data_IF_739791090399
#
_entry.id   IF_739791090399
#
_cell.length_a   1.000
_cell.length_b   1.000
_cell.length_c   1.000
_cell.angle_alpha   90.00
_cell.angle_beta   90.00
_cell.angle_gamma   90.00
#
_symmetry.space_group_name_H-M   'P 1'
#
loop_
_entity.id
_entity.type
_entity.pdbx_description
1 polymer ?
#
# COMPACT_ATOMS: atom_id res chain seq x y z
N UNK A 1 -7.16 49.51 6.21
CA UNK A 1 -6.19 49.32 7.27
C UNK A 1 -5.00 50.42 6.40
N UNK A 2 -4.25 51.14 7.51
CA UNK A 2 -3.43 51.65 6.77
C UNK A 2 -2.21 51.27 5.81
N UNK A 3 -1.82 51.72 5.14
CA UNK A 3 -0.26 51.06 3.84
C UNK A 3 0.24 51.95 4.15
N UNK A 4 1.54 51.08 4.24
CA UNK A 4 2.85 51.70 4.05
C UNK A 4 3.54 50.77 3.44
N UNK A 5 4.49 51.61 3.05
CA UNK A 5 5.92 51.11 1.91
C UNK A 5 7.01 50.53 2.66
N UNK A 6 7.82 49.05 2.16
CA UNK A 6 8.20 48.26 3.11
C UNK A 6 9.82 49.35 2.45
N UNK A 7 10.61 49.72 3.10
CA UNK A 7 11.69 50.69 2.56
C UNK A 7 13.17 49.32 1.37
N UNK A 8 13.07 48.30 2.08
CA UNK A 8 13.53 46.72 2.05
C UNK A 8 12.99 46.53 0.36
N UNK A 9 12.05 46.01 0.26
CA UNK A 9 11.45 45.50 -0.51
C UNK A 9 10.70 46.42 -1.66
N UNK A 10 10.77 47.43 -1.62
CA UNK A 10 9.56 48.35 -2.09
C UNK A 10 8.20 47.90 -2.03
N UNK A 11 7.57 46.97 -1.79
CA UNK A 11 6.31 46.22 -1.49
C UNK A 11 5.96 47.64 -0.67
N UNK A 12 4.36 47.83 -1.14
CA UNK A 12 3.08 48.24 -0.13
C UNK A 12 2.38 46.67 0.26
N UNK A 13 2.43 47.16 1.83
CA UNK A 13 1.45 46.34 2.59
C UNK A 13 0.57 47.12 3.52
N UNK A 14 -0.06 46.22 4.26
CA UNK A 14 -1.06 46.86 5.38
C UNK A 14 0.01 47.48 6.70
N UNK A 15 -0.66 48.19 7.48
CA UNK A 15 0.02 48.03 9.31
C UNK A 15 0.59 47.00 9.33
N UNK A 16 2.13 46.52 9.61
CA UNK A 16 2.27 45.65 10.32
C UNK A 16 3.19 45.58 11.05
N UNK A 17 3.78 45.16 12.22
CA UNK A 17 5.52 44.63 13.14
C UNK A 17 6.06 44.42 11.79
N UNK A 18 6.03 43.47 10.82
CA UNK A 18 6.67 42.71 9.81
C UNK A 18 6.40 42.81 8.38
N UNK A 19 7.23 43.03 7.72
CA UNK A 19 6.94 42.78 6.49
C UNK A 19 6.72 41.15 5.50
N UNK A 20 5.94 40.79 5.34
CA UNK A 20 5.08 39.40 5.13
C UNK A 20 6.18 39.01 3.94
N UNK A 21 6.88 40.02 3.02
CA UNK A 21 7.81 39.55 1.82
C UNK A 21 9.32 39.41 2.19
N UNK A 22 9.32 40.15 2.84
CA UNK A 22 10.85 40.29 3.25
C UNK A 22 11.69 40.54 4.48
N UNK A 23 11.01 40.44 5.71
CA UNK A 23 10.77 39.94 6.98
C UNK A 23 11.71 41.71 7.66
N UNK A 24 11.47 42.57 6.86
CA UNK A 24 11.80 43.66 7.24
C UNK A 24 10.75 44.50 8.59
N UNK A 25 11.63 44.82 9.58
CA UNK A 25 10.78 45.47 10.76
C UNK A 25 10.61 46.86 11.27
N UNK A 26 11.63 47.96 10.33
CA UNK A 26 11.97 49.11 10.62
C UNK A 26 11.74 50.12 9.41
N UNK A 27 11.69 51.49 9.55
CA UNK A 27 11.32 52.52 9.05
C UNK A 27 10.48 52.65 7.82
N UNK A 28 9.67 51.86 7.95
CA UNK A 28 7.94 51.90 6.92
C UNK A 28 7.84 53.06 6.79
N UNK A 29 6.93 53.57 5.81
CA UNK A 29 6.69 54.69 5.25
C UNK A 29 5.67 54.61 4.98
N UNK A 30 4.58 55.82 5.20
CA UNK A 30 2.96 55.65 5.42
C UNK A 30 2.84 55.76 3.75
N UNK A 31 1.69 55.33 3.26
CA UNK A 31 1.54 55.68 2.02
C UNK A 31 0.59 56.63 2.45
N UNK A 32 0.22 57.87 1.99
CA UNK A 32 -0.66 58.90 1.92
C UNK A 32 -1.51 58.18 1.15
N UNK A 33 -2.70 57.75 1.21
CA UNK A 33 -4.21 57.56 0.42
C UNK A 33 -5.36 58.74 0.91
N UNK A 34 -6.35 59.80 0.25
CA UNK A 34 -7.12 60.32 0.75
C UNK A 34 -8.15 59.57 0.85
N UNK A 35 -9.04 59.10 2.18
CA UNK A 35 -9.90 58.62 2.36
C UNK A 35 -11.14 59.60 3.11
N UNK A 36 -11.82 60.00 2.17
CA UNK A 36 -13.28 60.79 2.50
C UNK A 36 -13.90 59.97 3.19
N UNK A 37 -13.77 59.78 4.86
CA UNK A 37 -14.66 59.42 5.90
C UNK A 37 -15.36 59.92 5.84
N UNK A 38 -16.87 59.19 5.77
CA UNK A 38 -18.14 60.00 6.44
C UNK A 38 -18.41 59.64 7.90
N UNK A 39 -19.29 61.33 8.44
CA UNK A 39 -18.85 61.64 9.85
C UNK A 39 -19.96 60.56 10.36
N UNK A 40 -20.93 60.35 10.48
CA UNK A 40 -21.89 59.53 10.71
C UNK A 40 -21.12 57.89 10.54
N UNK A 41 -19.75 57.48 10.02
CA UNK A 41 -19.09 56.11 10.49
C UNK A 41 -17.73 56.62 11.16
N UNK A 42 -17.74 57.64 11.66
CA UNK A 42 -16.12 58.01 11.50
C UNK A 42 -15.68 56.99 12.95
N UNK A 43 -16.34 57.43 13.81
CA UNK A 43 -16.12 56.26 15.11
C UNK A 43 -16.16 55.38 14.81
N UNK A 44 -16.82 54.28 14.39
CA UNK A 44 -17.23 53.27 14.17
C UNK A 44 -15.94 52.53 13.24
N UNK A 45 -15.52 53.48 12.12
CA UNK A 45 -14.76 52.75 10.93
C UNK A 45 -13.34 53.40 12.08
N UNK A 46 -13.06 54.15 12.65
CA UNK A 46 -11.93 54.48 13.35
C UNK A 46 -11.21 52.91 14.69
N UNK A 47 -12.62 52.40 14.59
CA UNK A 47 -12.60 51.26 15.88
C UNK A 47 -12.12 50.13 15.01
N UNK A 48 -12.30 49.84 13.99
CA UNK A 48 -12.69 48.34 12.92
C UNK A 48 -11.15 47.71 12.91
N UNK A 49 -9.81 48.85 12.74
CA UNK A 49 -8.60 47.66 12.75
C UNK A 49 -8.00 47.46 14.30
N UNK A 50 -8.51 48.31 15.35
CA UNK A 50 -8.01 48.00 16.88
C UNK A 50 -9.20 46.61 17.05
N UNK A 51 -10.27 46.53 16.89
CA UNK A 51 -11.33 44.90 17.03
C UNK A 51 -10.50 44.18 16.63
N UNK A 52 -10.19 44.12 15.40
CA UNK A 52 -9.26 43.30 14.59
C UNK A 52 -8.32 42.55 15.40
N UNK A 53 -7.59 43.27 15.27
CA UNK A 53 -6.02 43.08 16.34
C UNK A 53 -6.31 42.37 17.86
N UNK A 54 -7.26 42.95 17.82
CA UNK A 54 -8.06 42.32 19.59
C UNK A 54 -8.16 41.00 19.34
N UNK A 55 -8.91 40.38 18.45
CA UNK A 55 -9.35 39.14 18.21
C UNK A 55 -10.90 39.44 18.17
N UNK A 56 -11.44 40.67 18.38
CA UNK A 56 -13.12 40.38 18.63
C UNK A 56 -13.96 40.58 17.28
N UNK A 57 -13.66 39.42 16.34
CA UNK A 57 -13.74 39.20 15.03
C UNK A 57 -15.70 38.97 14.77
N UNK A 58 -16.51 38.56 15.71
CA UNK A 58 -18.11 38.76 15.47
C UNK A 58 -18.10 40.34 15.59
N UNK A 59 -17.55 40.99 16.15
CA UNK A 59 -18.13 42.88 16.89
C UNK A 59 -17.59 43.21 15.58
N UNK A 60 -16.08 42.83 15.05
CA UNK A 60 -15.73 43.52 13.65
C UNK A 60 -16.76 42.85 12.57
N UNK A 61 -17.31 42.27 12.42
CA UNK A 61 -18.51 42.00 11.26
C UNK A 61 -19.51 42.48 11.80
N UNK A 62 -20.13 43.02 12.54
CA UNK A 62 -21.43 43.84 12.94
C UNK A 62 -21.15 45.42 13.13
N UNK A 63 -19.86 45.61 13.50
CA UNK A 63 -19.57 47.09 13.08
C UNK A 63 -19.25 47.50 11.61
N UNK A 64 -18.96 46.26 10.91
CA UNK A 64 -19.00 46.27 9.38
C UNK A 64 -20.05 46.52 8.27
N UNK A 65 -21.17 46.63 9.19
CA UNK A 65 -22.46 46.69 8.32
C UNK A 65 -22.62 47.98 8.55
N UNK A 66 -22.47 48.39 9.97
CA UNK A 66 -22.98 49.73 9.93
C UNK A 66 -21.86 50.77 9.11
N UNK A 67 -20.98 50.43 9.00
CA UNK A 67 -19.87 51.45 8.44
C UNK A 67 -20.20 51.67 7.01
N UNK A 68 -20.53 49.86 6.41
CA UNK A 68 -20.83 49.79 4.83
C UNK A 68 -22.40 50.49 4.36
N UNK A 69 -23.25 50.79 5.13
CA UNK A 69 -24.61 51.27 5.30
C UNK A 69 -24.18 52.84 4.82
N UNK A 70 -23.32 53.17 5.17
CA UNK A 70 -22.75 54.65 5.09
C UNK A 70 -21.74 55.22 3.89
N UNK A 71 -20.84 54.32 3.84
CA UNK A 71 -19.85 53.78 3.12
C UNK A 71 -19.56 52.39 2.26
N UNK A 72 -21.04 51.94 1.82
CA UNK A 72 -20.36 50.90 1.07
C UNK A 72 -19.76 51.17 -0.24
N UNK A 73 -19.18 51.78 -0.55
CA UNK A 73 -17.59 52.00 -1.59
C UNK A 73 -16.44 51.61 -0.71
N UNK A 74 -16.52 51.68 0.56
CA UNK A 74 -15.17 51.34 1.32
C UNK A 74 -14.31 50.47 1.46
N UNK A 75 -13.11 50.11 0.45
CA UNK A 75 -12.45 48.57 0.22
C UNK A 75 -11.70 47.86 1.23
N UNK A 76 -11.34 49.04 1.94
CA UNK A 76 -10.57 49.02 3.71
C UNK A 76 -11.48 47.74 4.38
N UNK A 77 -13.07 48.26 4.79
CA UNK A 77 -13.76 47.45 5.16
C UNK A 77 -14.45 46.07 5.01
N UNK A 78 -14.19 46.08 3.38
CA UNK A 78 -14.48 44.54 3.21
C UNK A 78 -13.06 43.99 3.60
N UNK A 79 -12.01 44.72 3.27
CA UNK A 79 -10.79 43.61 3.92
C UNK A 79 -10.65 43.29 4.87
N UNK A 80 -10.91 44.07 5.95
CA UNK A 80 -11.32 43.92 7.40
C UNK A 80 -12.53 43.53 7.55
N UNK A 81 -13.35 42.99 6.88
CA UNK A 81 -14.33 41.83 7.27
C UNK A 81 -13.93 40.66 6.95
N UNK A 82 -12.99 40.09 5.76
CA UNK A 82 -12.50 39.02 4.84
C UNK A 82 -11.66 38.65 5.96
N UNK A 83 -10.90 39.44 6.98
CA UNK A 83 -9.74 39.01 7.88
C UNK A 83 -10.77 39.07 9.31
N UNK A 84 -11.27 39.42 9.99
CA UNK A 84 -12.62 38.88 10.20
C UNK A 84 -13.41 37.64 10.23
N UNK A 85 -13.74 37.31 9.39
CA UNK A 85 -14.27 35.68 8.78
C UNK A 85 -13.33 34.72 8.24
N UNK A 86 -12.64 35.21 8.22
CA UNK A 86 -11.09 33.99 9.20
C UNK A 86 -10.60 33.87 9.66
N UNK A 87 -11.27 34.73 10.83
CA UNK A 87 -9.84 35.08 12.38
C UNK A 87 -8.92 34.87 12.37
N UNK A 88 -8.55 36.02 11.02
CA UNK A 88 -6.74 36.74 10.90
C UNK A 88 -6.74 37.74 11.90
N UNK A 89 -5.71 38.34 12.43
CA UNK A 89 -5.58 39.86 12.69
C UNK A 89 -4.66 40.71 12.09
N UNK A 90 -4.55 39.66 10.43
CA UNK A 90 -3.33 41.05 10.13
C UNK A 90 -3.23 39.71 8.80
N UNK A 91 -2.55 40.25 7.85
CA UNK A 91 -2.82 39.51 6.35
C UNK A 91 -1.64 38.17 6.09
N UNK A 92 -0.44 38.45 6.80
CA UNK A 92 0.34 37.25 7.16
C UNK A 92 -0.50 36.49 7.93
N UNK A 93 -1.07 35.96 8.42
CA UNK A 93 -1.87 35.03 9.27
C UNK A 93 -2.97 34.49 8.33
N UNK A 94 -3.45 35.47 7.75
CA UNK A 94 -5.08 35.25 6.38
C UNK A 94 -3.53 34.53 5.42
N UNK A 95 -2.58 34.82 5.08
CA UNK A 95 -1.80 33.65 3.77
C UNK A 95 -1.18 32.39 4.26
N UNK A 96 -0.97 32.70 5.63
CA UNK A 96 -0.06 31.64 6.03
C UNK A 96 -1.44 30.34 6.15
N UNK A 97 -3.03 30.47 6.52
CA UNK A 97 -4.08 30.04 6.59
C UNK A 97 -4.22 29.51 5.30
N UNK A 98 -4.03 30.24 4.42
CA UNK A 98 -4.87 30.32 3.29
C UNK A 98 -5.98 30.87 3.24
N UNK A 99 -6.34 31.22 1.94
CA UNK A 99 -7.80 31.40 1.28
C UNK A 99 -8.37 31.37 0.17
N UNK A 100 -9.28 31.04 -0.18
CA UNK A 100 -9.59 31.22 -1.60
C UNK A 100 -10.67 32.57 -1.89
N UNK A 101 -9.44 33.33 -2.54
CA UNK A 101 -9.82 34.71 -2.91
C UNK A 101 -10.86 34.76 -3.89
N UNK A 102 -11.01 34.11 -5.10
CA UNK A 102 -12.03 33.64 -6.14
C UNK A 102 -13.50 33.61 -5.52
N UNK A 103 -13.52 32.64 -4.65
CA UNK A 103 -15.05 32.70 -3.49
C UNK A 103 -15.42 33.83 -3.02
N UNK A 104 -14.46 34.60 -2.47
CA UNK A 104 -14.79 35.47 -1.68
C UNK A 104 -15.51 37.25 -1.87
N UNK A 105 -16.75 36.92 -1.60
CA UNK A 105 -17.69 38.17 -2.05
C UNK A 105 -16.82 39.35 -1.04
N UNK A 106 -16.32 38.93 -0.13
CA UNK A 106 -15.89 40.55 0.58
C UNK A 106 -14.27 40.69 -0.36
N UNK A 107 -13.42 39.67 -0.76
CA UNK A 107 -12.24 40.30 -1.68
C UNK A 107 -12.74 40.75 -2.99
N UNK A 108 -14.03 40.14 -3.29
CA UNK A 108 -14.13 41.05 -4.69
C UNK A 108 -14.50 42.50 -4.51
N UNK A 109 -15.51 42.82 -3.55
CA UNK A 109 -15.66 44.08 -3.15
C UNK A 109 -14.38 44.76 -2.52
N UNK A 110 -13.96 44.45 -2.19
CA UNK A 110 -12.44 45.11 -1.61
C UNK A 110 -11.65 45.41 -3.23
N UNK A 111 -11.68 44.35 -3.65
CA UNK A 111 -10.53 44.71 -5.07
C UNK A 111 -11.51 45.70 -5.83
N UNK A 112 -12.70 45.54 -6.05
CA UNK A 112 -13.51 46.29 -6.78
C UNK A 112 -13.36 48.20 -6.33
N UNK A 113 -13.57 48.26 -4.78
CA UNK A 113 -13.56 49.72 -4.67
C UNK A 113 -12.24 50.11 -4.44
N UNK A 114 -11.14 49.17 -4.48
CA UNK A 114 -9.76 49.47 -3.94
C UNK A 114 -9.20 51.01 -4.39
N UNK A 115 -8.39 51.87 -3.72
CA UNK A 115 -7.73 52.86 -4.52
C UNK A 115 -6.57 52.12 -5.01
N UNK A 116 -5.65 52.95 -6.00
CA UNK A 116 -4.73 52.32 -6.93
C UNK A 116 -3.60 51.86 -5.76
N UNK A 117 -3.83 51.93 -4.15
CA UNK A 117 -2.55 51.88 -3.91
C UNK A 117 -2.80 50.57 -2.64
N UNK A 118 -4.42 49.96 -2.38
CA UNK A 118 -4.87 49.56 -2.10
C UNK A 118 -5.46 48.26 -2.63
N UNK A 119 -5.28 48.45 -4.44
CA UNK A 119 -5.66 47.47 -5.40
C UNK A 119 -3.72 46.88 -5.72
N UNK A 120 -3.16 47.41 -5.59
CA UNK A 120 -1.44 46.97 -5.56
C UNK A 120 -1.19 45.98 -4.30
N UNK A 121 -1.74 46.00 -3.14
CA UNK A 121 -1.44 45.28 -1.89
C UNK A 121 -2.21 44.11 -2.17
N UNK A 122 -3.55 43.82 -2.19
CA UNK A 122 -4.64 42.85 -2.99
C UNK A 122 -4.15 42.15 -3.96
N UNK A 123 -3.95 42.63 -4.79
CA UNK A 123 -2.94 41.56 -6.04
C UNK A 123 -2.14 41.09 -5.33
N UNK A 124 -1.07 41.44 -4.65
CA UNK A 124 0.36 40.83 -4.48
C UNK A 124 -0.01 40.12 -3.58
N UNK A 125 -1.17 40.17 -2.61
CA UNK A 125 -1.24 39.00 -1.79
C UNK A 125 -2.37 37.77 -2.49
N UNK A 126 -2.50 38.31 -3.24
CA UNK A 126 -3.58 36.73 -3.76
C UNK A 126 -2.27 36.28 -4.74
N UNK A 127 -1.18 36.94 -5.57
CA UNK A 127 -0.61 36.21 -6.16
C UNK A 127 0.87 35.38 -5.35
N UNK A 128 0.95 36.30 -3.76
CA UNK A 128 1.33 35.13 -2.79
C UNK A 128 0.96 33.54 -2.40
N UNK A 129 -0.40 34.02 -2.41
CA UNK A 129 -1.25 32.82 -2.07
C UNK A 129 -1.47 31.87 -2.92
N UNK A 130 -1.63 32.36 -4.06
CA UNK A 130 -1.80 31.30 -5.55
C UNK A 130 0.02 30.81 -5.71
N UNK A 131 1.17 31.30 -5.41
CA UNK A 131 2.58 31.14 -5.45
C UNK A 131 2.73 29.83 -4.11
N UNK A 132 2.05 30.22 -3.21
CA UNK A 132 2.07 29.01 -1.92
C UNK A 132 1.60 28.12 -2.18
N UNK A 133 0.36 28.12 -2.79
CA UNK A 133 -0.30 26.69 -3.22
C UNK A 133 0.51 25.90 -4.20
N UNK A 134 0.71 26.58 -5.59
CA UNK A 134 1.67 26.06 -6.52
C UNK A 134 3.13 25.75 -5.66
N UNK A 135 3.38 26.51 -4.71
CA UNK A 135 4.76 25.49 -4.22
C UNK A 135 4.43 24.55 -3.30
N UNK A 136 3.30 24.25 -2.70
CA UNK A 136 2.94 23.14 -1.98
C UNK A 136 2.47 21.82 -2.40
N UNK A 137 1.61 22.02 -3.72
CA UNK A 137 1.55 21.33 -4.72
C UNK A 137 2.46 20.34 -5.57
N UNK A 138 3.38 21.31 -5.58
CA UNK A 138 4.48 20.56 -5.91
C UNK A 138 5.79 19.66 -4.90
N UNK A 139 5.80 20.23 -4.16
CA UNK A 139 6.63 19.73 -2.55
C UNK A 139 5.45 18.27 -2.34
N UNK A 140 4.11 18.34 -2.23
CA UNK A 140 3.14 17.39 -1.97
C UNK A 140 4.05 16.45 -2.95
N UNK A 141 3.62 16.00 -4.14
CA UNK A 141 4.01 15.57 -5.32
C UNK A 141 5.24 14.74 -5.03
N UNK A 142 6.25 15.48 -5.04
CA UNK A 142 8.14 14.94 -5.05
C UNK A 142 7.97 14.89 -3.62
N UNK A 143 7.28 14.76 -2.02
CA UNK A 143 7.25 14.37 -1.06
C UNK A 143 6.40 12.71 -1.45
N UNK A 144 5.66 12.70 -1.95
CA UNK A 144 4.42 11.41 -2.27
C UNK A 144 5.61 10.70 -3.08
N UNK A 145 6.32 10.92 -4.01
CA UNK A 145 7.22 9.78 -4.95
C UNK A 145 8.48 9.45 -4.22
N UNK A 146 8.92 10.46 -3.14
CA UNK A 146 10.33 10.02 -1.97
C UNK A 146 9.67 9.17 -1.57
N UNK A 147 8.71 9.25 -0.86
CA UNK A 147 7.53 8.16 0.23
C UNK A 147 7.73 6.52 -0.46
N UNK A 148 7.22 6.71 -1.37
CA UNK A 148 6.83 5.10 -2.36
C UNK A 148 8.27 4.31 -2.77
N UNK A 149 9.52 6.01 -3.27
CA UNK A 149 10.35 5.20 -3.63
C UNK A 149 11.41 4.62 -2.81
N UNK A 150 10.83 5.15 -0.91
CA UNK A 150 11.72 4.47 0.13
C UNK A 150 11.11 3.36 0.41
N UNK A 151 9.84 2.89 0.05
CA UNK A 151 9.32 1.46 0.16
C UNK A 151 10.01 0.71 -0.80
N UNK A 152 10.07 -1.04 -0.16
CA UNK A 152 10.51 -1.25 -0.97
C UNK A 152 10.32 -2.17 -2.70
N UNK A 153 8.94 -1.31 -3.31
CA UNK A 153 8.36 -1.39 -4.59
C UNK A 153 9.74 -1.96 -5.71
N UNK A 154 10.73 -0.96 -5.46
CA UNK A 154 11.42 -1.06 -6.98
C UNK A 154 12.24 -2.47 -6.79
N UNK A 155 12.49 -2.96 -5.57
CA UNK A 155 13.37 -4.15 -5.80
C UNK A 155 11.79 -5.71 -6.26
N UNK A 156 10.92 -5.46 -5.44
CA UNK A 156 9.73 -6.06 -5.46
C UNK A 156 9.38 -5.92 -6.83
N UNK A 157 9.67 -5.01 -7.59
CA UNK A 157 9.27 -5.30 -9.76
C UNK A 157 10.35 -5.66 -10.13
N UNK A 158 11.67 -5.23 -9.71
CA UNK A 158 12.65 -6.29 -10.06
C UNK A 158 12.88 -7.48 -10.32
N UNK A 159 12.38 -7.92 -9.06
CA UNK A 159 12.96 -9.32 -8.71
C UNK A 159 11.61 -9.62 -8.89
N UNK A 160 10.37 -9.70 -9.15
CA UNK A 160 9.20 -10.71 -9.64
C UNK A 160 9.40 -11.04 -10.39
N UNK A 161 9.75 -11.14 -11.85
CA UNK A 161 9.49 -11.76 -13.09
C UNK A 161 10.94 -13.06 -12.83
N UNK A 162 11.95 -12.26 -12.06
CA UNK A 162 13.30 -13.63 -11.86
C UNK A 162 12.58 -14.67 -10.62
N UNK A 163 11.85 -14.11 -9.56
CA UNK A 163 11.43 -14.73 -8.51
C UNK A 163 9.97 -16.03 -8.72
N UNK A 164 9.29 -15.16 -9.84
CA UNK A 164 8.69 -16.32 -10.62
C UNK A 164 9.20 -17.42 -11.44
N UNK A 165 9.76 -17.13 -12.18
CA UNK A 165 10.29 -17.45 -13.35
C UNK A 165 11.68 -19.09 -12.80
N UNK A 166 11.80 -18.44 -11.57
CA UNK A 166 13.32 -19.56 -10.88
C UNK A 166 11.96 -20.37 -10.51
N UNK A 167 11.43 -20.07 -9.36
CA UNK A 167 10.65 -20.60 -8.70
C UNK A 167 9.67 -21.69 -9.03
N UNK A 168 8.90 -20.83 -10.70
CA UNK A 168 7.82 -21.84 -11.52
C UNK A 168 9.20 -22.75 -12.09
N UNK A 169 10.02 -22.74 -12.89
CA UNK A 169 10.74 -24.10 -13.06
C UNK A 169 11.11 -24.76 -12.54
N UNK A 170 11.73 -24.67 -11.18
CA UNK A 170 12.10 -25.51 -9.81
C UNK A 170 11.03 -26.04 -9.85
N UNK A 171 9.68 -25.71 -9.32
CA UNK A 171 8.33 -26.37 -9.21
C UNK A 171 8.31 -27.47 -10.33
N UNK A 172 8.31 -26.70 -11.33
CA UNK A 172 7.97 -27.82 -12.65
C UNK A 172 9.30 -29.04 -13.03
N UNK A 173 10.37 -28.81 -12.11
CA UNK A 173 11.14 -29.87 -11.98
C UNK A 173 10.81 -30.97 -11.12
N UNK A 174 10.70 -30.55 -10.03
CA UNK A 174 10.41 -31.27 -8.83
C UNK A 174 8.69 -31.91 -9.04
N UNK A 175 7.85 -31.40 -10.34
CA UNK A 175 6.50 -32.03 -10.52
C UNK A 175 6.95 -33.10 -11.52
N UNK A 176 7.69 -33.36 -12.30
CA UNK A 176 8.26 -34.04 -13.01
C UNK A 176 9.30 -35.21 -12.78
N UNK A 177 9.64 -35.10 -11.43
CA UNK A 177 10.47 -35.52 -10.98
C UNK A 177 9.43 -36.94 -9.91
N UNK A 178 8.68 -36.19 -9.54
CA UNK A 178 7.48 -36.73 -8.76
C UNK A 178 6.83 -37.85 -9.58
N UNK A 179 6.36 -37.45 -10.53
CA UNK A 179 5.48 -38.28 -11.60
C UNK A 179 6.26 -39.35 -11.99
N UNK A 180 7.65 -39.29 -12.69
CA UNK A 180 8.40 -40.44 -13.06
C UNK A 180 9.05 -41.20 -11.58
N UNK A 181 8.56 -40.85 -10.18
CA UNK A 181 8.78 -41.83 -9.21
C UNK A 181 7.35 -42.39 -9.13
N UNK A 182 6.40 -41.86 -8.95
CA UNK A 182 4.99 -42.49 -9.16
C UNK A 182 4.54 -43.61 -10.15
N UNK A 183 4.90 -42.69 -11.19
CA UNK A 183 5.17 -44.07 -12.26
C UNK A 183 6.14 -45.43 -12.20
N UNK A 184 7.35 -45.47 -11.54
CA UNK A 184 7.98 -46.12 -10.93
C UNK A 184 7.52 -46.86 -9.96
N UNK A 185 6.68 -46.74 -8.75
CA UNK A 185 6.16 -46.63 -7.77
C UNK A 185 4.64 -47.69 -8.57
N UNK A 186 4.37 -47.12 -9.19
CA UNK A 186 2.89 -48.11 -10.13
C UNK A 186 3.54 -49.38 -10.53
N UNK A 187 4.98 -49.16 -11.12
CA UNK A 187 5.40 -50.27 -11.97
C UNK A 187 5.57 -51.31 -11.40
N UNK A 188 6.35 -51.24 -9.68
CA UNK A 188 6.57 -51.88 -9.05
C UNK A 188 5.27 -52.76 -8.52
N UNK A 189 4.42 -51.86 -8.33
CA UNK A 189 3.31 -52.72 -7.63
C UNK A 189 2.32 -53.69 -8.54
N UNK A 190 2.19 -52.91 -9.97
CA UNK A 190 2.13 -54.02 -11.10
C UNK A 190 2.55 -55.26 -11.33
N UNK A 191 4.25 -55.17 -11.19
CA UNK A 191 4.93 -56.08 -11.43
C UNK A 191 4.91 -57.42 -10.16
N UNK A 192 4.43 -56.85 -8.83
CA UNK A 192 4.49 -57.54 -7.82
C UNK A 192 3.32 -58.22 -7.87
N UNK A 193 2.23 -57.99 -7.76
CA UNK A 193 0.78 -57.97 -8.85
C UNK A 193 0.42 -59.59 -9.60
N UNK A 194 1.34 -59.11 -10.78
CA UNK A 194 1.49 -60.38 -11.51
C UNK A 194 2.11 -61.44 -11.10
N UNK A 195 2.73 -61.12 -10.71
CA UNK A 195 4.00 -62.49 -9.93
C UNK A 195 3.04 -63.27 -8.86
N UNK A 196 2.39 -62.63 -8.30
CA UNK A 196 1.40 -63.74 -7.01
C UNK A 196 0.56 -64.01 -7.67
N UNK A 197 -0.13 -63.33 -8.78
CA UNK A 197 -1.08 -63.92 -9.86
C UNK A 197 -0.34 -64.85 -10.38
N UNK A 198 0.47 -65.32 -10.75
CA UNK A 198 1.27 -66.33 -11.51
C UNK A 198 1.23 -67.31 -10.43
N UNK A 199 1.87 -67.38 -8.97
CA UNK A 199 2.56 -68.12 -8.49
C UNK A 199 0.45 -69.10 -8.20
N UNK A 200 -0.18 -68.55 -7.80
CA UNK A 200 -1.35 -68.60 -7.53
C UNK A 200 -2.21 -69.28 -8.38
N UNK A 201 -2.16 -69.35 -9.91
CA UNK A 201 -2.96 -69.86 -11.29
C UNK A 201 -1.90 -71.19 -10.83
N UNK A 202 -0.66 -71.11 -10.44
CA UNK A 202 0.08 -72.48 -10.98
C UNK A 202 -0.58 -72.99 -9.69
N UNK A 203 -0.77 -72.62 -8.15
CA UNK A 203 -1.40 -73.56 -6.85
C UNK A 203 -2.69 -74.31 -7.35
N UNK A 204 -3.69 -73.27 -8.42
CA UNK A 204 -4.74 -74.15 -9.03
C UNK A 204 -4.54 -74.80 -9.49
N UNK A 205 -3.64 -74.87 -10.64
CA UNK A 205 -3.48 -76.04 -11.59
C UNK A 205 -3.03 -77.14 -11.04
N UNK A 206 -1.78 -77.00 -9.80
CA UNK A 206 -1.18 -78.30 -9.21
C UNK A 206 -2.70 -79.16 -8.31
N UNK A 207 -3.60 -78.26 -7.99
CA UNK A 207 -4.64 -78.82 -6.73
C UNK A 207 -5.65 -79.48 -8.15
N UNK A 208 -5.78 -79.20 -9.31
CA UNK A 208 -6.55 -79.44 -9.59
C UNK A 208 -5.94 -80.84 -10.80
N UNK A 209 -4.50 -80.66 -11.24
CA UNK A 209 -3.72 -81.86 -11.61
C UNK A 209 -3.87 -83.03 -10.37
N UNK A 210 -3.76 -82.69 -8.83
CA UNK A 210 -4.01 -83.59 -8.01
C UNK A 210 -5.09 -83.83 -7.56
N UNK A 211 -6.19 -83.73 -7.73
CA UNK A 211 -7.63 -83.69 -7.71
C UNK A 211 -7.21 -85.24 -8.68
N UNK A 212 -6.96 -84.94 -10.26
CA UNK A 212 -7.16 -85.98 -11.42
C UNK A 212 -5.91 -87.23 -11.02
N UNK A 213 -5.04 -86.98 -10.24
CA UNK A 213 -4.04 -88.18 -10.01
C UNK A 213 -4.93 -89.33 -8.81
N UNK A 214 -5.36 -87.96 -7.99
CA UNK A 214 -5.97 -88.94 -7.11
C UNK A 214 -7.66 -89.59 -7.55
N UNK A 215 -8.50 -89.38 -8.26
CA UNK A 215 -9.47 -89.72 -9.21
C UNK A 215 -8.87 -90.73 -9.99
N UNK A 216 -7.67 -90.71 -10.47
CA UNK A 216 -7.17 -92.13 -11.78
C UNK A 216 -6.66 -93.03 -10.29
N UNK A 217 -5.80 -92.59 -9.44
CA UNK A 217 -5.92 -94.41 -8.61
C UNK A 217 -7.12 -94.17 -7.92
N UNK A 218 -8.01 -93.81 -8.14
CA UNK A 218 -9.38 -94.57 -7.11
C UNK A 218 -10.10 -95.47 -8.35
N UNK A 219 -9.92 -95.18 -9.51
CA UNK A 219 -10.37 -95.98 -10.10
C UNK A 219 -9.72 -97.10 -10.77
N UNK A 220 -8.56 -97.43 -10.11
CA UNK A 220 -7.53 -98.77 -9.88
C UNK A 220 -8.33 -99.92 -9.12
N UNK A 221 -9.03 -100.55 -9.23
CA UNK A 221 -9.28 -101.63 -8.10
C UNK A 221 -8.16 -102.74 -7.69
N UNK A 222 -6.78 -102.88 -8.44
CA UNK A 222 -5.25 -103.60 -8.31
C UNK A 222 -4.54 -102.65 -9.00
N UNK A 223 -3.44 -101.97 -8.14
CA UNK A 223 -2.65 -101.61 -8.84
C UNK A 223 -1.27 -102.06 -8.40
N UNK A 224 -0.29 -102.32 -9.86
CA UNK A 224 0.98 -102.76 -9.87
C UNK A 224 1.83 -101.54 -9.09
N UNK A 225 3.18 -102.47 -8.67
CA UNK A 225 4.38 -101.24 -8.14
C UNK A 225 4.85 -100.38 -8.79
N UNK A 226 4.65 -100.51 -10.22
CA UNK A 226 5.39 -99.66 -11.29
C UNK A 226 4.48 -98.66 -11.55
N UNK A 227 3.39 -98.80 -11.38
CA UNK A 227 2.31 -97.45 -11.32
C UNK A 227 2.13 -96.65 -10.26
N UNK A 228 1.89 -97.70 -8.71
CA UNK A 228 2.13 -96.94 -7.68
C UNK A 228 3.22 -96.08 -7.72
N UNK A 229 4.49 -96.74 -7.88
CA UNK A 229 5.77 -95.54 -8.39
C UNK A 229 5.69 -94.57 -8.51
N UNK A 230 5.15 -94.67 -10.26
CA UNK A 230 5.00 -93.82 -11.02
C UNK A 230 4.01 -92.57 -10.66
N UNK A 231 2.81 -92.86 -9.60
CA UNK A 231 1.88 -92.32 -8.89
C UNK A 231 2.09 -91.12 -7.79
N UNK A 232 3.44 -92.11 -7.36
CA UNK A 232 4.17 -91.10 -5.80
C UNK A 232 5.24 -90.51 -6.67
N UNK A 233 6.08 -90.78 -7.44
CA UNK A 233 6.61 -89.88 -8.46
C UNK A 233 6.22 -88.32 -8.66
N UNK A 234 4.82 -88.63 -9.35
CA UNK A 234 3.89 -87.17 -9.94
C UNK A 234 3.63 -86.65 -8.90
N UNK A 235 3.04 -87.28 -7.59
CA UNK A 235 2.60 -86.84 -6.37
C UNK A 235 3.50 -85.91 -5.78
N UNK A 236 4.90 -86.48 -5.71
CA UNK A 236 6.12 -85.79 -4.95
C UNK A 236 6.52 -84.66 -5.81
N UNK A 237 6.66 -84.55 -7.38
CA UNK A 237 6.44 -83.71 -8.02
C UNK A 237 5.60 -82.36 -7.93
N UNK A 238 4.25 -82.53 -7.86
CA UNK A 238 3.33 -81.42 -7.85
C UNK A 238 3.47 -80.93 -6.12
N UNK A 239 3.59 -81.88 -5.21
CA UNK A 239 3.56 -81.12 -3.87
C UNK A 239 5.34 -80.36 -3.98
N UNK A 240 6.15 -81.16 -4.38
CA UNK A 240 7.73 -79.78 -4.35
C UNK A 240 7.09 -78.55 -5.07
N UNK A 241 6.38 -78.65 -6.30
CA UNK A 241 5.36 -77.32 -7.28
C UNK A 241 4.92 -76.90 -6.26
N UNK A 242 4.06 -77.05 -5.01
CA UNK A 242 3.44 -76.30 -4.79
C UNK A 242 4.04 -75.95 -3.10
N UNK A 243 5.12 -76.53 -2.61
CA UNK A 243 5.58 -76.03 -1.64
C UNK A 243 6.55 -75.09 -2.00
N UNK A 244 7.19 -74.48 -3.38
CA UNK A 244 7.77 -73.93 -4.06
C UNK A 244 6.77 -72.39 -3.82
N UNK A 245 5.96 -72.67 -4.50
CA UNK A 245 4.69 -71.79 -5.25
C UNK A 245 4.05 -70.74 -3.93
N UNK A 246 3.90 -71.63 -2.87
CA UNK A 246 3.63 -71.14 -1.26
C UNK A 246 4.76 -70.35 -0.72
N UNK A 247 6.15 -71.30 -0.47
CA UNK A 247 7.29 -70.26 -0.22
C UNK A 247 7.28 -69.28 -1.34
N UNK A 248 7.46 -69.17 -1.93
CA UNK A 248 7.66 -67.85 -2.91
C UNK A 248 6.68 -66.83 -2.54
N UNK A 249 5.19 -66.88 -2.23
CA UNK A 249 4.34 -66.32 -2.23
C UNK A 249 4.26 -65.46 -0.45
N UNK A 250 4.73 -66.63 0.38
CA UNK A 250 5.09 -66.39 1.92
C UNK A 250 6.25 -65.60 1.78
N UNK A 251 7.00 -65.57 0.74
CA UNK A 251 8.38 -64.63 1.02
C UNK A 251 7.88 -63.47 0.13
N UNK A 252 6.79 -63.40 -0.74
CA UNK A 252 6.89 -62.01 -0.95
C UNK A 252 5.92 -61.22 -0.14
N UNK A 253 4.98 -61.74 1.18
CA UNK A 253 4.53 -61.08 2.29
C UNK A 253 5.71 -60.66 2.82
N UNK A 254 6.50 -61.59 3.51
CA UNK A 254 7.50 -61.21 4.56
C UNK A 254 8.83 -60.33 4.47
N UNK A 255 9.33 -60.43 3.21
CA UNK A 255 11.04 -59.36 2.86
C UNK A 255 11.39 -59.86 1.61
N UNK A 256 10.28 -59.16 0.21
CA UNK A 256 10.69 -59.45 -0.59
C UNK A 256 11.72 -57.99 -1.22
N UNK A 257 12.56 -58.33 -2.05
CA UNK A 257 13.21 -57.08 -2.62
C UNK A 257 12.82 -55.85 -3.04
N UNK A 258 11.63 -56.16 -3.80
CA UNK A 258 10.38 -54.82 -3.90
C UNK A 258 9.60 -54.35 -3.08
N UNK A 259 9.55 -54.60 -1.78
CA UNK A 259 9.54 -53.99 -0.56
C UNK A 259 10.42 -53.30 -0.30
N UNK A 260 11.58 -53.56 -0.53
CA UNK A 260 12.54 -52.85 0.01
C UNK A 260 12.69 -51.56 -1.35
N UNK A 261 12.63 -51.74 -2.82
CA UNK A 261 12.51 -51.19 -3.61
C UNK A 261 11.18 -50.18 -3.51
N UNK A 262 9.97 -50.41 -3.30
CA UNK A 262 8.98 -49.44 -2.99
C UNK A 262 9.00 -49.06 -1.52
N UNK A 263 9.65 -49.13 -0.79
CA UNK A 263 9.70 -48.28 0.26
C UNK A 263 10.54 -47.39 -0.01
N UNK A 264 11.82 -47.53 -0.53
CA UNK A 264 12.88 -46.49 -1.52
C UNK A 264 12.44 -45.74 -2.05
N UNK A 265 11.75 -45.84 -2.91
CA UNK A 265 10.73 -44.58 -3.84
C UNK A 265 9.46 -43.83 -3.28
N UNK A 266 8.99 -44.55 -1.92
CA UNK A 266 8.42 -43.80 -0.56
C UNK A 266 9.13 -42.85 -0.39
N UNK A 267 10.52 -43.05 0.16
CA UNK A 267 11.02 -42.21 0.73
C UNK A 267 11.43 -40.75 -0.07
N UNK A 268 11.71 -41.06 -1.39
CA UNK A 268 12.44 -40.21 -2.19
C UNK A 268 10.46 -39.30 -2.50
N UNK A 269 9.70 -39.71 -3.08
CA UNK A 269 8.42 -39.20 -3.27
C UNK A 269 7.79 -38.20 -1.94
N UNK A 270 8.12 -38.44 -0.65
CA UNK A 270 8.09 -38.00 0.14
C UNK A 270 9.22 -36.56 0.78
N UNK A 271 10.39 -36.87 0.28
CA UNK A 271 11.41 -36.04 0.38
C UNK A 271 11.20 -35.22 -0.93
N UNK A 272 10.36 -35.37 -2.15
CA UNK A 272 10.24 -34.32 -2.89
C UNK A 272 8.81 -33.93 -2.96
N UNK A 273 7.56 -33.87 -2.40
CA UNK A 273 6.61 -33.66 -1.74
C UNK A 273 7.13 -32.32 -0.36
N UNK A 274 7.86 -32.85 0.74
CA UNK A 274 8.48 -31.94 1.27
C UNK A 274 9.13 -30.61 0.45
N UNK A 275 10.26 -30.76 -0.24
CA UNK A 275 10.83 -29.80 -1.22
C UNK A 275 9.91 -28.86 -1.71
N UNK A 276 8.71 -29.16 -2.66
CA UNK A 276 7.49 -28.76 -3.18
C UNK A 276 6.85 -28.17 -2.40
N UNK A 277 6.27 -28.59 -1.40
CA UNK A 277 6.06 -27.78 0.18
C UNK A 277 6.98 -26.13 0.51
N UNK A 278 8.21 -27.23 0.77
CA UNK A 278 8.90 -25.70 1.18
C UNK A 278 9.05 -24.74 -0.11
N UNK A 279 8.86 -24.87 -0.90
CA UNK A 279 8.88 -23.74 -2.39
C UNK A 279 7.65 -23.41 -2.23
N UNK A 280 6.49 -23.78 -2.50
CA UNK A 280 4.98 -23.07 -2.10
C UNK A 280 5.05 -22.09 -1.03
N UNK A 281 5.49 -22.66 0.32
CA UNK A 281 5.41 -21.53 1.52
C UNK A 281 6.51 -20.52 1.13
N UNK A 282 7.79 -20.45 0.38
CA UNK A 282 8.59 -19.47 0.46
C UNK A 282 7.77 -18.22 -0.60
N UNK A 283 6.85 -19.17 -1.92
CA UNK A 283 6.04 -18.17 -2.81
C UNK A 283 5.28 -17.17 -2.36
N UNK A 284 4.36 -18.32 -1.44
CA UNK A 284 3.48 -17.52 -0.22
C UNK A 284 4.03 -15.84 1.00
N UNK A 285 5.85 -16.54 1.18
CA UNK A 285 6.11 -15.35 2.03
C UNK A 285 6.50 -14.07 1.03
N UNK A 286 6.77 -14.46 -0.04
CA UNK A 286 7.23 -13.42 -1.37
C UNK A 286 5.61 -12.71 -1.78
N UNK A 287 4.53 -13.49 -1.77
CA UNK A 287 3.24 -12.87 -2.11
C UNK A 287 2.88 -11.79 -0.89
N UNK A 288 2.74 -12.87 0.55
CA UNK A 288 2.59 -11.62 1.63
C UNK A 288 3.55 -10.03 1.81
N UNK A 289 4.70 -10.33 1.16
CA UNK A 289 5.78 -9.06 1.25
C UNK A 289 5.37 -7.90 0.06
N UNK A 290 4.22 -9.01 -0.74
CA UNK A 290 4.42 -8.01 -1.90
C UNK A 290 2.92 -7.05 -1.55
N UNK A 291 1.78 -8.22 -1.33
CA UNK A 291 0.94 -7.09 -0.63
C UNK A 291 1.07 -6.24 0.74
N UNK A 292 1.91 -6.59 1.33
CA UNK A 292 2.13 -5.44 2.27
C UNK A 292 2.56 -4.27 1.86
N UNK A 293 3.59 -4.36 0.72
CA UNK A 293 4.35 -3.59 0.16
C UNK A 293 3.42 -2.59 -0.55
N UNK A 294 1.98 -3.03 -1.27
CA UNK A 294 1.05 -2.58 -1.96
C UNK A 294 0.07 -1.39 -1.00
N UNK A 295 -0.32 -2.62 -0.08
CA UNK A 295 -1.24 -2.02 1.06
C UNK A 295 -0.45 -0.30 1.70
N UNK A 296 1.10 -0.41 1.71
CA UNK A 296 1.87 0.52 2.39
C UNK A 296 1.52 1.78 1.54
N UNK A 297 1.96 1.80 0.06
CA UNK A 297 1.84 2.56 -1.00
C UNK A 297 0.54 3.18 -1.34
N UNK A 298 -0.71 2.29 -0.98
CA UNK A 298 -2.07 2.89 -1.00
C UNK A 298 -2.38 3.62 0.06
N UNK A 299 -1.66 3.36 1.14
CA UNK A 299 -1.99 4.38 2.31
C UNK A 299 -1.29 5.42 2.44
N UNK A 300 -0.44 5.47 1.57
CA UNK A 300 0.94 6.90 1.33
C UNK A 300 0.03 7.62 0.22
N UNK A 301 -0.13 6.86 -0.75
CA UNK A 301 -1.14 7.80 -1.81
C UNK A 301 -2.32 8.57 -1.42
N UNK A 302 -3.43 7.37 0.07
CA UNK A 302 -4.63 8.29 0.52
C UNK A 302 -4.45 9.63 1.27
N UNK A 303 -3.32 9.83 2.18
CA UNK A 303 -2.82 10.20 2.80
C UNK A 303 -2.12 12.09 1.96
N UNK A 304 -1.20 11.32 0.83
CA UNK A 304 -1.36 12.14 0.01
C UNK A 304 -2.56 13.47 -0.60
N UNK A 305 -3.43 12.01 -1.62
CA UNK A 305 -4.57 12.95 -2.04
C UNK A 305 -5.44 13.61 -0.85
N UNK A 306 -5.48 13.58 0.05
CA UNK A 306 -6.51 14.34 1.37
C UNK A 306 -5.05 15.34 1.58
N UNK A 307 -4.38 15.48 1.22
CA UNK A 307 -3.57 16.91 1.56
C UNK A 307 -4.20 17.79 0.57
N UNK A 308 -3.64 16.99 -1.00
CA UNK A 308 -4.11 18.00 -2.48
C UNK A 308 -5.57 18.31 -2.41
N UNK A 309 -6.47 17.47 -1.57
CA UNK A 309 -7.78 18.10 -1.61
C UNK A 309 -7.99 19.70 -0.50
N UNK A 310 -7.36 19.27 0.57
CA UNK A 310 -7.18 20.49 1.69
C UNK A 310 -6.36 21.55 0.87
N UNK A 311 -5.21 21.26 0.25
CA UNK A 311 -4.90 22.47 -0.67
C UNK A 311 -5.64 22.71 -1.63
N UNK A 312 -6.65 22.08 -2.37
CA UNK A 312 -7.55 22.57 -3.36
C UNK A 312 -8.35 23.70 -2.62
N UNK A 313 -8.83 23.54 -1.20
CA UNK A 313 -9.62 24.54 -0.77
C UNK A 313 -8.77 25.36 -0.07
N UNK A 314 -7.31 25.72 -0.49
CA UNK A 314 -6.83 26.46 0.21
C UNK A 314 -6.42 26.40 1.76
N UNK A 315 -6.55 25.02 2.75
CA UNK A 315 -6.26 24.81 4.01
C UNK A 315 -4.52 23.86 3.94
N UNK A 316 -3.94 25.40 4.33
CA UNK A 316 -2.37 24.82 4.23
C UNK A 316 -1.86 24.20 5.16
N UNK A 317 -2.51 24.76 6.49
CA UNK A 317 -2.45 24.35 7.90
C UNK A 317 -2.10 22.70 7.82
N UNK A 318 -3.63 21.91 7.00
CA UNK A 318 -3.03 20.60 6.71
C UNK A 318 -1.61 19.99 6.53
N UNK A 319 -1.49 20.43 5.59
CA UNK A 319 0.03 20.46 4.81
C UNK A 319 1.18 20.01 5.97
N UNK A 320 0.94 20.53 7.14
CA UNK A 320 2.04 20.49 7.94
C UNK A 320 2.32 19.48 8.64
N UNK A 321 1.31 18.15 8.61
CA UNK A 321 1.13 17.16 9.34
C UNK A 321 1.71 16.21 8.44
N UNK A 322 1.96 16.01 7.26
CA UNK A 322 2.47 15.80 6.22
C UNK A 322 3.83 15.63 5.89
N UNK A 323 4.28 17.00 5.55
CA UNK A 323 6.06 17.34 5.34
C UNK A 323 6.63 17.51 6.40
N UNK A 324 5.78 17.71 7.72
CA UNK A 324 6.60 18.42 8.83
C UNK A 324 6.94 19.38 8.84
N UNK A 325 7.32 20.37 10.19
CA UNK A 325 7.39 22.14 10.43
C UNK A 325 8.54 22.64 9.29
N UNK A 326 9.34 22.04 9.32
CA UNK A 326 10.41 22.36 8.36
C UNK A 326 10.46 22.67 6.91
N UNK A 327 10.23 21.31 6.14
CA UNK A 327 9.52 21.52 4.98
C UNK A 327 8.43 22.82 4.46
N UNK A 328 7.74 22.80 5.72
CA UNK A 328 6.48 23.65 5.59
C UNK A 328 7.27 25.12 5.52
N UNK A 329 8.24 25.54 6.29
CA UNK A 329 8.49 26.61 6.77
C UNK A 329 9.43 26.74 5.29
N UNK A 330 10.33 26.13 5.02
CA UNK A 330 11.31 26.32 3.73
C UNK A 330 10.20 26.29 2.32
N UNK A 331 9.37 25.74 2.26
CA UNK A 331 8.19 26.25 1.13
C UNK A 331 7.47 27.10 0.97
N UNK A 332 7.15 27.81 2.29
CA UNK A 332 6.09 29.08 2.41
C UNK A 332 7.40 30.42 2.47
N UNK A 333 8.85 29.55 2.55
CA UNK A 333 9.87 30.99 2.70
C UNK A 333 9.74 30.79 0.50
N UNK A 334 10.25 29.68 0.38
CA UNK A 334 10.50 29.84 -1.04
C UNK A 334 9.50 30.71 -2.19
N UNK A 335 8.23 30.41 -1.79
CA UNK A 335 6.95 31.22 -2.07
C UNK A 335 6.75 32.68 -2.19
N UNK A 336 8.40 32.88 -1.19
CA UNK A 336 8.11 34.57 -1.15
C UNK A 336 7.21 34.99 0.56
N UNK A 337 7.22 34.26 1.02
CA UNK A 337 6.71 34.43 2.48
C UNK A 337 7.93 34.69 3.44
N UNK A 338 8.04 36.10 4.13
CA UNK A 338 9.15 35.59 5.17
C UNK A 338 8.90 34.96 6.43
N UNK A 339 9.99 34.21 6.94
CA UNK A 339 9.99 33.18 7.68
C UNK A 339 9.30 34.33 9.39
N UNK A 340 7.58 33.91 9.40
CA UNK A 340 7.43 34.52 10.70
C UNK A 340 7.70 33.48 11.86
N UNK A 341 8.71 34.04 12.71
CA UNK A 341 9.26 32.91 13.83
C UNK A 341 8.35 32.89 15.05
N UNK A 342 6.75 33.36 14.38
CA UNK A 342 6.05 32.86 16.03
C UNK A 342 5.10 31.46 15.21
N UNK A 343 5.71 30.47 14.74
CA UNK A 343 4.44 29.19 15.14
C UNK A 343 4.26 28.62 16.05
N UNK A 344 5.12 29.20 17.43
CA UNK A 344 5.15 28.72 18.72
C UNK A 344 3.59 28.79 19.36
N UNK A 345 3.05 29.89 18.87
CA UNK A 345 1.38 30.39 19.30
C UNK A 345 0.41 29.54 18.85
N UNK A 346 0.40 28.46 17.58
CA UNK A 346 -0.69 28.11 17.30
C UNK A 346 -0.76 26.83 17.54
N UNK A 347 -0.14 26.05 18.63
CA UNK A 347 -0.18 24.72 18.56
C UNK A 347 -0.98 24.51 20.47
N UNK A 348 -1.70 25.70 20.80
CA UNK A 348 -2.32 25.79 21.83
C UNK A 348 -3.76 25.98 21.96
N UNK A 349 -5.00 25.09 21.10
CA UNK A 349 -6.45 24.73 21.87
C UNK A 349 -6.45 23.77 20.91
#
# INVERSE_FOLDING_TARGET
>A
MKIMICPKCGKKIHIADRCLFCGNETDFKLFEDNQNIHENAAKEFSELPSLVKSGLFGKVVDISRVVLRWMPSCAEVFWIRLLAKNKCKNDAELVQKGISFEDSADFFNAMKYASVGEREVYSELRKLVDNIKGSFEKTVKEHEYEEKKSTPIIRCQGELSDVLNTKRKHLFELWSELEKVEQEMYGVEQDCKLLVSEHRDALERIKTDAANVKSQTYRLNECNEEELHKYQVRLGSLLNQSDQSKSAIDMMRKQHPWIGKFNSLVEKRDGIVRKISSELSELKSYETRVQSTASEIERIEKRHQLAMRSLSEFDFMSIHSLIGIRKYEEVLATAGLAVISDVRGLSKN
#
